data_IF_780001376138
#
_entry.id   IF_780001376138
#
_cell.length_a   1.000
_cell.length_b   1.000
_cell.length_c   1.000
_cell.angle_alpha   90.00
_cell.angle_beta   90.00
_cell.angle_gamma   90.00
#
_symmetry.space_group_name_H-M   'P 1'
#
loop_
_entity.id
_entity.type
_entity.pdbx_description
1 polymer ?
#
# COMPACT_ATOMS: atom_id res chain seq x y z
N UNK A 1 1.23 18.26 -7.12
CA UNK A 1 0.68 17.17 -6.89
C UNK A 1 1.32 16.24 -6.06
N UNK A 2 0.01 15.41 -5.75
CA UNK A 2 0.78 13.81 -5.07
C UNK A 2 1.11 12.98 -5.75
N UNK A 3 1.84 12.06 -4.40
CA UNK A 3 2.45 10.68 -5.40
C UNK A 3 1.49 9.48 -4.50
N UNK A 4 1.49 8.36 -4.95
CA UNK A 4 0.25 7.44 -4.55
C UNK A 4 1.29 6.17 -4.63
N UNK A 5 1.17 5.60 -3.64
CA UNK A 5 2.10 3.84 -3.69
C UNK A 5 0.96 3.01 -2.63
N UNK A 6 0.43 1.68 -3.07
CA UNK A 6 -0.18 1.58 -3.53
C UNK A 6 0.43 -0.12 -2.95
N UNK A 7 -0.09 -0.45 -2.04
CA UNK A 7 0.56 -2.48 -1.67
C UNK A 7 -0.70 -3.12 -1.47
N UNK A 8 -0.55 -4.10 -2.21
CA UNK A 8 -1.47 -5.12 -1.86
C UNK A 8 -0.75 -6.85 -2.17
N UNK A 9 -1.57 -7.82 -1.35
CA UNK A 9 -1.19 -8.88 -1.34
C UNK A 9 -0.83 -8.90 -2.86
N UNK A 10 0.47 -10.66 -2.53
CA UNK A 10 1.30 -11.41 -3.99
C UNK A 10 -0.33 -11.75 -5.39
N UNK A 11 -1.17 -12.27 -4.22
CA UNK A 11 -2.49 -13.01 -4.76
C UNK A 11 -3.08 -12.22 -5.94
N UNK A 12 -3.16 -10.68 -5.35
CA UNK A 12 -3.92 -9.76 -6.19
C UNK A 12 -2.88 -9.57 -6.91
N UNK A 13 -1.89 -9.24 -7.01
CA UNK A 13 -0.56 -9.16 -7.85
C UNK A 13 -0.86 -10.21 -9.27
N UNK A 14 -0.82 -11.42 -8.61
CA UNK A 14 -0.78 -12.79 -9.71
C UNK A 14 -2.61 -12.40 -10.36
N UNK A 15 -3.53 -12.44 -9.55
CA UNK A 15 -4.61 -12.23 -10.02
C UNK A 15 -4.95 -11.11 -11.11
N UNK A 16 -4.66 -10.03 -11.09
CA UNK A 16 -4.20 -9.23 -12.43
C UNK A 16 -3.46 -9.20 -13.28
N UNK A 17 -2.44 -9.60 -12.98
CA UNK A 17 -1.45 -10.04 -14.08
C UNK A 17 -2.25 -11.45 -15.04
N UNK A 18 -3.05 -12.40 -14.63
CA UNK A 18 -3.69 -13.40 -14.74
C UNK A 18 -5.03 -12.72 -15.49
N UNK A 19 -5.59 -11.65 -15.14
CA UNK A 19 -6.90 -11.61 -15.54
C UNK A 19 -6.78 -10.09 -16.83
N UNK A 20 -5.37 -9.60 -16.56
CA UNK A 20 -4.92 -8.42 -17.87
C UNK A 20 -6.16 -7.44 -18.00
N UNK A 21 -6.87 -7.07 -16.60
CA UNK A 21 -8.38 -6.33 -16.87
C UNK A 21 -7.64 -5.05 -16.50
N UNK A 22 -8.07 -3.28 -17.54
CA UNK A 22 -7.62 -2.47 -16.61
C UNK A 22 -8.54 -2.04 -16.02
N UNK A 23 -9.78 -2.55 -15.58
CA UNK A 23 -10.61 -2.16 -14.46
C UNK A 23 -10.35 -2.59 -12.80
N UNK A 24 -9.22 -4.03 -13.47
CA UNK A 24 -9.27 -4.45 -12.00
C UNK A 24 -9.55 -4.46 -10.80
N UNK A 25 -8.36 -2.88 -10.46
CA UNK A 25 -8.36 -2.55 -9.36
C UNK A 25 -9.49 -1.75 -8.84
N UNK A 26 -10.69 -1.53 -9.74
CA UNK A 26 -11.85 -1.10 -9.27
C UNK A 26 -12.99 -1.96 -8.91
N UNK A 27 -12.97 -3.13 -8.90
CA UNK A 27 -13.47 -4.22 -8.47
C UNK A 27 -12.89 -4.94 -7.18
N UNK A 28 -13.62 -4.28 -5.87
CA UNK A 28 -13.19 -4.77 -5.02
C UNK A 28 -12.93 -6.59 -4.82
N UNK A 29 -13.94 -7.18 -5.97
CA UNK A 29 -14.55 -8.40 -5.59
C UNK A 29 -12.82 -9.33 -5.84
N UNK A 30 -12.15 -8.88 -6.91
CA UNK A 30 -10.84 -8.98 -7.38
C UNK A 30 -9.20 -8.92 -6.58
N UNK A 31 -9.82 -8.11 -5.77
CA UNK A 31 -8.82 -7.39 -4.55
C UNK A 31 -8.81 -8.62 -3.56
N UNK A 32 -7.24 -9.29 -3.08
CA UNK A 32 -7.51 -10.03 -1.99
C UNK A 32 -7.80 -9.81 -0.39
N UNK A 33 -8.20 -9.43 0.08
CA UNK A 33 -8.80 -8.72 1.34
C UNK A 33 -7.03 -9.50 2.18
N UNK A 34 -6.22 -8.76 2.89
CA UNK A 34 -5.14 -8.70 3.98
C UNK A 34 -6.09 -9.84 5.08
N UNK A 35 -5.03 -10.91 5.16
CA UNK A 35 -5.69 -11.93 6.80
C UNK A 35 -5.47 -10.81 8.04
N UNK A 36 -6.13 -11.00 8.99
CA UNK A 36 -5.79 -9.89 9.74
C UNK A 36 -4.25 -9.88 10.79
N UNK A 37 -3.77 -10.83 10.66
CA UNK A 37 -2.19 -11.03 10.84
C UNK A 37 -1.66 -9.87 9.92
N UNK A 38 -1.61 -10.40 8.84
CA UNK A 38 -0.76 -8.89 8.12
C UNK A 38 -1.42 -7.73 8.31
N UNK A 39 -2.53 -7.53 8.42
CA UNK A 39 -3.40 -6.20 8.84
C UNK A 39 -2.70 -5.83 10.14
N UNK A 40 -2.49 -7.01 10.95
CA UNK A 40 -1.54 -6.43 11.71
C UNK A 40 0.05 -6.37 11.86
N UNK A 41 0.97 -6.84 11.33
CA UNK A 41 2.05 -6.51 10.98
C UNK A 41 1.96 -5.24 9.96
N UNK A 42 1.48 -5.29 9.35
CA UNK A 42 1.65 -3.67 8.54
C UNK A 42 1.49 -2.36 9.52
N UNK A 43 0.29 -2.70 10.32
CA UNK A 43 -0.07 -1.41 11.20
C UNK A 43 1.28 -1.45 12.72
N UNK A 44 1.91 -2.38 12.61
CA UNK A 44 2.82 -2.85 14.11
C UNK A 44 4.25 -1.74 12.88
N UNK A 45 4.16 -1.82 11.95
CA UNK A 45 5.15 -1.51 11.05
C UNK A 45 4.87 0.27 11.05
N UNK A 46 3.88 0.55 10.49
CA UNK A 46 3.34 1.63 10.82
C UNK A 46 3.64 2.32 11.47
N UNK A 47 3.52 2.05 12.93
CA UNK A 47 3.65 2.85 13.91
C UNK A 47 5.35 2.97 14.21
N UNK A 48 5.61 1.48 13.99
CA UNK A 48 7.58 1.91 14.10
C UNK A 48 8.37 2.66 12.76
N UNK A 49 7.43 2.85 11.54
CA UNK A 49 7.91 4.01 10.75
C UNK A 49 6.91 5.51 11.60
N UNK A 50 6.65 5.67 12.74
CA UNK A 50 6.16 6.76 13.38
C UNK A 50 4.99 7.36 12.85
N UNK A 51 4.43 6.68 12.01
CA UNK A 51 2.99 6.79 11.25
C UNK A 51 1.85 6.76 12.27
N UNK A 52 1.09 7.62 12.82
CA UNK A 52 0.23 8.07 13.87
C UNK A 52 -1.43 7.48 13.37
N UNK A 53 -1.88 6.67 14.19
CA UNK A 53 -3.21 6.72 13.95
C UNK A 53 -3.82 7.55 13.43
N UNK A 54 -4.74 8.14 12.88
CA UNK A 54 -5.39 9.63 12.89
C UNK A 54 -7.62 9.11 12.79
N UNK A 55 -7.62 8.36 12.58
CA UNK A 55 -9.08 7.65 12.59
C UNK A 55 -9.37 6.65 11.45
N UNK A 56 -10.82 6.08 11.36
CA UNK A 56 -10.98 5.34 10.68
C UNK A 56 -12.17 5.62 9.81
N UNK A 57 -11.70 5.62 8.36
CA UNK A 57 -12.74 5.60 7.74
C UNK A 57 -13.44 4.25 7.41
N UNK A 58 -14.59 4.53 6.24
CA UNK A 58 -15.70 3.70 6.30
C UNK A 58 -14.90 2.05 5.84
N UNK A 59 -13.67 2.92 5.12
CA UNK A 59 -13.16 1.33 3.78
C UNK A 59 -11.86 1.40 4.67
N UNK A 60 -11.31 1.57 5.79
CA UNK A 60 -10.25 1.35 6.51
C UNK A 60 -9.36 2.23 7.70
N UNK A 61 -8.26 1.77 8.36
CA UNK A 61 -7.57 3.24 9.45
C UNK A 61 -7.04 3.84 8.32
N UNK A 62 -6.94 4.93 9.04
CA UNK A 62 -6.14 6.16 8.63
C UNK A 62 -4.91 6.27 9.50
N UNK A 63 -3.96 6.49 8.80
CA UNK A 63 -2.42 6.80 9.58
C UNK A 63 -1.93 8.24 8.80
N UNK A 64 -1.21 8.75 9.46
CA UNK A 64 -0.56 10.05 9.18
C UNK A 64 0.85 10.20 9.95
N UNK A 65 1.44 10.24 8.80
CA UNK A 65 3.41 10.61 9.11
C UNK A 65 3.41 12.24 8.68
N UNK A 66 4.08 12.92 9.88
CA UNK A 66 4.20 14.60 9.82
C UNK A 66 5.30 14.65 8.73
N UNK A 67 6.57 14.28 8.41
CA UNK A 67 7.43 14.17 7.41
C UNK A 67 6.85 13.68 6.19
N UNK A 68 6.68 12.51 6.21
CA UNK A 68 6.44 11.79 4.78
C UNK A 68 5.22 12.11 4.41
N UNK A 69 4.01 11.88 4.75
CA UNK A 69 2.15 11.73 4.31
C UNK A 69 1.41 11.06 4.73
N UNK A 70 0.33 10.79 4.49
CA UNK A 70 -0.43 9.69 4.98
C UNK A 70 -0.48 8.10 4.33
N UNK A 71 -0.70 6.88 5.31
CA UNK A 71 -1.34 5.73 4.93
C UNK A 71 -2.46 5.67 5.41
N UNK A 72 -3.16 5.10 3.85
CA UNK A 72 -4.91 4.40 4.61
C UNK A 72 -4.26 2.58 4.54
N UNK A 73 -4.89 2.18 5.46
CA UNK A 73 -4.76 0.09 5.37
C UNK A 73 -6.32 0.41 5.46
N UNK A 74 -6.52 -0.35 4.38
CA UNK A 74 -7.45 -1.09 4.10
C UNK A 74 -7.41 -2.87 4.56
N UNK A 75 -8.90 -3.27 4.47
CA UNK A 75 -9.43 -4.58 4.10
C UNK A 75 -8.36 -5.27 3.21
N UNK A 76 -7.71 -4.52 2.06
CA UNK A 76 -7.37 -5.00 1.23
C UNK A 76 -6.38 -4.68 0.40
N UNK A 77 -5.25 -3.70 0.68
CA UNK A 77 -4.91 -2.94 0.50
C UNK A 77 -4.31 -2.19 1.49
N UNK A 78 -2.90 -1.41 1.26
CA UNK A 78 -2.35 -0.09 1.86
C UNK A 78 -2.15 0.77 0.85
N UNK A 79 -2.31 1.87 1.20
CA UNK A 79 -2.27 3.10 0.14
C UNK A 79 -1.50 4.26 0.61
N UNK A 80 -0.27 4.35 0.62
CA UNK A 80 0.64 5.72 0.72
C UNK A 80 0.63 6.79 0.37
N UNK A 81 0.50 7.90 0.91
CA UNK A 81 -0.23 9.24 -0.07
C UNK A 81 0.50 10.12 0.29
N UNK A 82 1.79 10.56 -0.70
CA UNK A 82 2.84 11.72 0.47
C UNK A 82 3.38 13.34 -0.81
N UNK A 83 3.96 13.80 -0.42
CA UNK A 83 3.91 14.67 -1.45
C UNK A 83 4.68 14.14 -2.85
N UNK A 84 4.55 14.91 -4.08
CA UNK A 84 5.37 14.84 -5.04
C UNK A 84 7.05 15.14 -4.80
N UNK A 85 7.12 15.38 -3.36
CA UNK A 85 8.98 16.21 -3.26
C UNK A 85 9.94 14.02 -3.72
N UNK A 86 10.68 14.43 -4.10
CA UNK A 86 12.09 13.28 -4.09
C UNK A 86 12.34 12.62 -3.11
N UNK A 87 12.33 12.74 -1.97
CA UNK A 87 13.04 12.64 -0.55
C UNK A 87 11.49 11.86 -0.19
N UNK A 88 10.74 12.15 0.07
CA UNK A 88 9.49 11.51 0.29
C UNK A 88 8.88 10.65 -0.59
N UNK A 89 8.62 10.89 -2.05
CA UNK A 89 8.70 9.35 -2.69
C UNK A 89 9.22 8.60 -2.33
N UNK A 90 10.79 8.75 -2.47
CA UNK A 90 12.17 7.57 -1.87
C UNK A 90 11.74 6.95 -0.53
N UNK A 91 11.37 7.55 0.35
CA UNK A 91 11.52 6.80 1.76
C UNK A 91 10.02 6.61 2.04
N UNK A 92 9.10 6.60 0.62
CA UNK A 92 7.97 6.05 1.64
C UNK A 92 7.79 4.58 0.30
N UNK A 93 8.50 4.68 -0.44
CA UNK A 93 9.16 4.18 -1.89
C UNK A 93 9.49 2.43 -0.86
N UNK A 94 10.64 2.92 -0.63
CA UNK A 94 11.24 2.12 0.37
C UNK A 94 10.71 1.39 1.78
N UNK A 95 10.17 1.80 2.26
CA UNK A 95 9.22 1.76 2.95
C UNK A 95 8.22 0.29 2.82
N UNK A 96 7.44 0.50 1.57
CA UNK A 96 6.43 -0.14 0.99
C UNK A 96 7.17 -1.21 0.43
N UNK A 97 8.50 -1.34 0.01
CA UNK A 97 9.52 -1.87 -0.77
C UNK A 97 10.18 -3.26 0.36
N UNK A 98 10.10 -2.36 1.42
CA UNK A 98 10.52 -3.27 2.58
C UNK A 98 9.16 -4.15 3.10
N UNK A 99 7.84 -3.62 2.87
CA UNK A 99 7.09 -4.55 3.33
C UNK A 99 6.64 -5.69 2.31
N UNK A 100 7.24 -5.76 0.83
CA UNK A 100 7.10 -6.30 -0.02
C UNK A 100 8.24 -7.72 -0.06
N UNK A 101 8.93 -7.39 1.04
CA UNK A 101 10.29 -8.61 1.54
C UNK A 101 9.79 -9.75 2.50
N UNK A 102 8.80 -9.41 2.68
CA UNK A 102 8.03 -11.14 3.31
C UNK A 102 7.20 -11.85 2.85
N UNK A 103 7.51 -11.31 0.88
CA UNK A 103 7.29 -12.11 -0.09
C UNK A 103 5.57 -12.34 -0.03
N UNK A 104 4.55 -11.73 0.80
CA UNK A 104 3.63 -11.53 1.52
C UNK A 104 2.61 -10.68 0.16
N UNK A 105 3.18 -9.30 0.22
CA UNK A 105 2.83 -8.19 -0.31
C UNK A 105 3.64 -7.98 -1.60
N UNK A 106 2.12 -7.03 -2.50
CA UNK A 106 3.53 -6.13 -3.54
C UNK A 106 3.12 -5.21 -3.83
N UNK A 107 4.69 -4.45 -4.20
CA UNK A 107 3.98 -2.89 -4.29
C UNK A 107 3.59 -2.60 -5.74
N UNK A 108 2.70 -2.02 -5.78
CA UNK A 108 2.17 -1.35 -7.10
C UNK A 108 2.23 0.02 -7.14
N UNK A 109 3.30 0.92 -7.65
CA UNK A 109 3.49 2.40 -7.97
C UNK A 109 2.99 2.59 -9.39
N UNK A 110 1.90 2.84 -9.56
CA UNK A 110 0.94 3.43 -10.53
C UNK A 110 1.46 4.71 -11.36
N UNK A 111 2.70 5.26 -10.48
CA UNK A 111 3.19 6.61 -11.20
C UNK A 111 4.52 6.01 -11.90
N UNK A 112 5.12 5.32 -11.22
CA UNK A 112 6.56 4.58 -11.72
C UNK A 112 5.84 3.38 -12.84
N UNK A 113 4.92 2.88 -13.27
CA UNK A 113 4.88 1.73 -14.14
C UNK A 113 4.20 0.85 -13.96
N UNK A 114 3.65 0.44 -12.39
CA UNK A 114 3.29 -0.46 -12.16
C UNK A 114 3.44 -1.51 -11.41
N UNK A 115 3.33 -2.92 -11.16
CA UNK A 115 4.10 -3.17 -9.98
C UNK A 115 5.18 -3.47 -9.81
N UNK A 116 6.09 -3.47 -8.16
CA UNK A 116 7.57 -3.86 -8.43
C UNK A 116 7.81 -5.00 -8.80
N UNK A 117 8.70 -5.38 -9.53
CA UNK A 117 9.29 -6.76 -9.78
C UNK A 117 10.98 -6.86 -9.14
N UNK A 118 10.49 -7.93 -8.42
CA UNK A 118 11.50 -8.16 -7.37
C UNK A 118 12.54 -9.41 -8.18
#
# INVERSE_FOLDING_TARGET
MSYTISLFTINTKQKEQELDQPDFFEKEENLEKFTPDQQAQLEDRLLKYKYKHIGNTGDGKIFEHTDFGQALLTESGLYFSTSNDFDCIFEVGMTASEFTDTGEFAKYDVQAGGWEEI
#
